data_IF_886901533199
#
_entry.id   IF_886901533199
#
_cell.length_a   1.000
_cell.length_b   1.000
_cell.length_c   1.000
_cell.angle_alpha   90.00
_cell.angle_beta   90.00
_cell.angle_gamma   90.00
#
_symmetry.space_group_name_H-M   'P 1'
#
loop_
_entity.id
_entity.type
_entity.pdbx_description
1 polymer ?
#
# COMPACT_ATOMS: atom_id res chain seq x y z
N UNK A 1 -14.14 -8.78 -17.52
CA UNK A 1 -13.18 -7.69 -17.70
C UNK A 1 -11.56 -8.60 -16.90
N UNK A 2 -10.82 -7.44 -17.51
CA UNK A 2 -9.20 -7.62 -16.86
C UNK A 2 -8.99 -7.78 -14.86
N UNK A 3 -9.98 -6.47 -15.11
CA UNK A 3 -9.92 -6.22 -13.28
C UNK A 3 -11.02 -7.05 -12.82
N UNK A 4 -12.24 -7.42 -12.95
CA UNK A 4 -13.29 -8.43 -12.79
C UNK A 4 -12.64 -9.41 -11.70
N UNK A 5 -11.83 -10.12 -12.93
CA UNK A 5 -10.98 -11.44 -12.79
C UNK A 5 -9.94 -11.14 -11.85
N UNK A 6 -8.86 -9.96 -11.74
CA UNK A 6 -8.57 -9.95 -10.17
C UNK A 6 -9.31 -9.54 -9.10
N UNK A 7 -10.34 -9.09 -9.18
CA UNK A 7 -10.89 -8.62 -7.84
C UNK A 7 -11.62 -9.99 -7.09
N UNK A 8 -12.32 -10.69 -8.14
CA UNK A 8 -12.74 -12.14 -7.85
C UNK A 8 -11.39 -13.27 -7.01
N UNK A 9 -10.53 -13.33 -7.67
CA UNK A 9 -8.99 -13.76 -7.22
C UNK A 9 -8.90 -13.27 -5.93
N UNK A 10 -8.64 -11.60 -5.73
CA UNK A 10 -8.25 -11.44 -4.43
C UNK A 10 -9.36 -11.92 -3.24
N UNK A 11 -10.48 -11.80 -3.75
CA UNK A 11 -11.78 -12.16 -2.83
C UNK A 11 -11.51 -13.65 -2.12
N UNK A 12 -11.40 -14.72 -3.35
CA UNK A 12 -11.13 -15.81 -3.03
C UNK A 12 -9.97 -16.13 -2.10
N UNK A 13 -8.76 -15.38 -2.33
CA UNK A 13 -8.04 -15.44 -1.71
C UNK A 13 -8.41 -15.56 -0.20
N UNK A 14 -8.90 -14.19 0.07
CA UNK A 14 -9.39 -13.84 1.18
C UNK A 14 -10.27 -15.05 1.80
N UNK A 15 -11.00 -15.64 1.28
CA UNK A 15 -11.91 -16.55 1.63
C UNK A 15 -10.93 -17.58 2.00
N UNK A 16 -10.24 -18.98 1.14
CA UNK A 16 -9.40 -19.26 1.50
C UNK A 16 -8.13 -19.52 2.20
N UNK A 17 -7.66 -18.15 2.98
CA UNK A 17 -6.75 -17.55 3.52
C UNK A 17 -6.53 -17.19 4.99
N UNK A 18 -8.08 -16.41 4.58
CA UNK A 18 -8.61 -15.42 6.16
C UNK A 18 -10.34 -15.38 6.28
N UNK A 19 -10.34 -16.42 6.31
CA UNK A 19 -11.89 -17.10 6.47
C UNK A 19 -12.87 -15.82 5.88
N UNK A 20 -12.33 -15.44 5.10
CA UNK A 20 -13.47 -13.57 4.43
C UNK A 20 -13.00 -12.75 4.88
N UNK A 21 -11.99 -12.77 5.75
CA UNK A 21 -11.77 -10.87 6.44
C UNK A 21 -10.97 -10.87 6.62
N UNK A 22 -10.77 -9.56 5.57
CA UNK A 22 -9.64 -8.59 5.33
C UNK A 22 -8.39 -7.96 5.83
N UNK A 23 -9.34 -7.94 7.02
CA UNK A 23 -8.58 -7.29 8.37
C UNK A 23 -7.39 -8.41 9.10
N UNK A 24 -7.89 -9.66 8.67
CA UNK A 24 -6.56 -11.13 8.69
C UNK A 24 -5.27 -10.79 8.25
N UNK A 25 -4.96 -10.08 6.96
CA UNK A 25 -4.08 -9.81 7.16
C UNK A 25 -3.28 -8.84 7.71
N UNK A 26 -4.05 -8.19 8.62
CA UNK A 26 -2.44 -7.28 9.11
C UNK A 26 -2.95 -7.36 10.74
N UNK A 27 -3.75 -8.25 11.07
CA UNK A 27 -4.49 -8.48 12.42
C UNK A 27 -3.34 -9.14 13.27
N UNK A 28 -2.87 -8.80 14.53
CA UNK A 28 -2.15 -9.34 15.19
C UNK A 28 -1.06 -10.08 14.76
N UNK A 29 -0.49 -9.24 14.11
CA UNK A 29 0.75 -8.97 13.25
C UNK A 29 1.79 -8.18 14.01
N UNK A 30 3.05 -8.53 14.65
CA UNK A 30 4.07 -8.33 15.33
C UNK A 30 4.55 -7.04 14.72
N UNK A 31 5.20 -7.31 13.31
CA UNK A 31 6.04 -6.33 12.43
C UNK A 31 5.32 -6.17 11.27
N UNK A 32 5.75 -4.63 10.45
CA UNK A 32 5.64 -4.28 9.28
C UNK A 32 6.35 -5.48 8.19
N UNK A 33 7.51 -5.84 8.47
CA UNK A 33 7.81 -6.42 7.74
C UNK A 33 7.21 -7.69 7.23
N UNK A 34 6.24 -8.64 8.46
CA UNK A 34 5.44 -9.58 8.47
C UNK A 34 4.01 -9.32 7.31
N UNK A 35 3.51 -8.04 7.86
CA UNK A 35 2.08 -7.41 7.22
C UNK A 35 3.04 -6.86 5.60
N UNK A 36 3.63 -6.89 5.29
CA UNK A 36 4.36 -6.33 4.10
C UNK A 36 4.22 -7.43 3.31
N UNK A 37 4.74 -8.75 3.99
CA UNK A 37 5.10 -10.09 3.05
C UNK A 37 3.49 -10.39 3.31
N UNK A 38 2.47 -10.45 4.02
CA UNK A 38 1.15 -10.54 3.87
C UNK A 38 0.53 -10.03 2.18
N UNK A 39 0.73 -9.00 2.54
CA UNK A 39 0.39 -8.09 1.28
C UNK A 39 0.85 -8.16 0.04
N UNK A 40 2.33 -8.70 0.12
CA UNK A 40 2.75 -9.00 -1.26
C UNK A 40 1.75 -10.66 -2.12
N UNK A 41 1.47 -10.99 -0.82
CA UNK A 41 0.91 -12.38 -1.49
C UNK A 41 0.06 -12.34 -2.07
N UNK A 42 -0.92 -11.27 -1.88
CA UNK A 42 -2.16 -11.30 -2.43
C UNK A 42 -2.34 -11.16 -4.21
N UNK A 43 -3.04 -11.75 -4.61
CA UNK A 43 -3.54 -11.33 -6.17
C UNK A 43 -3.57 -9.78 -6.37
N UNK A 44 -2.34 -9.84 -7.29
CA UNK A 44 -2.90 -8.65 -8.04
C UNK A 44 -1.84 -7.32 -7.27
N UNK A 45 -1.22 -7.31 -6.34
CA UNK A 45 -0.55 -7.17 -5.39
C UNK A 45 1.14 -7.26 -5.73
N UNK A 46 1.91 -6.37 -5.52
CA UNK A 46 3.30 -6.53 -5.67
C UNK A 46 4.05 -5.17 -4.95
N UNK A 47 5.42 -5.30 -4.77
CA UNK A 47 6.24 -4.70 -4.04
C UNK A 47 6.04 -3.26 -3.35
N UNK A 48 5.77 -2.79 -4.65
CA UNK A 48 5.20 -1.04 -4.40
C UNK A 48 4.14 -0.97 -4.05
N UNK A 49 2.82 -1.45 -4.67
CA UNK A 49 1.70 -1.46 -4.28
C UNK A 49 1.18 -2.28 -2.30
N UNK A 50 1.88 -3.23 -2.32
CA UNK A 50 1.99 -3.31 -0.75
C UNK A 50 2.81 -2.28 0.11
N UNK A 51 3.65 -1.61 -0.18
CA UNK A 51 4.42 -0.99 0.74
C UNK A 51 3.58 0.59 0.79
N UNK A 52 2.78 0.77 -0.48
CA UNK A 52 1.88 1.82 -0.60
C UNK A 52 0.99 1.54 0.46
N UNK A 53 0.27 0.27 0.46
CA UNK A 53 -0.81 -0.18 1.28
C UNK A 53 -0.49 -0.16 2.78
N UNK A 54 0.51 -0.68 2.92
CA UNK A 54 1.53 -0.52 4.08
C UNK A 54 1.49 0.62 5.05
N UNK A 55 1.96 1.53 4.43
CA UNK A 55 1.64 2.85 5.09
C UNK A 55 0.42 3.47 5.12
N UNK A 56 -0.22 3.49 4.06
CA UNK A 56 -2.20 3.53 4.42
C UNK A 56 -2.52 2.97 5.50
N UNK A 57 -2.26 1.92 6.13
CA UNK A 57 -2.22 1.53 7.46
C UNK A 57 -2.40 2.12 7.99
N UNK A 58 -0.77 2.31 8.31
CA UNK A 58 0.30 3.14 9.81
C UNK A 58 -0.15 4.65 9.45
N UNK A 59 -0.34 5.31 8.50
CA UNK A 59 -0.75 6.89 8.58
C UNK A 59 -1.69 7.01 8.49
N UNK A 60 -3.17 6.53 8.44
CA UNK A 60 -4.18 6.79 8.14
C UNK A 60 -5.13 5.80 8.73
N UNK A 61 -5.01 4.00 9.30
CA UNK A 61 -5.58 3.81 10.20
C UNK A 61 -5.34 3.22 11.67
N UNK A 62 -3.97 4.15 11.80
CA UNK A 62 -3.25 3.67 12.93
C UNK A 62 -2.71 2.22 13.11
N UNK A 63 -2.79 1.51 12.49
CA UNK A 63 -1.72 0.12 12.39
C UNK A 63 -0.86 -0.04 12.08
N UNK A 64 0.07 0.15 13.52
CA UNK A 64 1.84 0.28 13.67
C UNK A 64 2.70 -0.20 13.88
N UNK A 65 2.21 -1.83 13.41
CA UNK A 65 3.79 -2.80 14.35
C UNK A 65 4.58 -2.40 14.07
N UNK A 66 5.70 -2.96 14.84
CA UNK A 66 6.93 -2.59 14.57
C UNK A 66 7.74 -2.95 13.28
N UNK A 67 8.40 -1.93 13.22
CA UNK A 67 8.91 -1.42 11.87
C UNK A 67 8.14 -1.52 10.65
N UNK A 68 7.16 -0.68 10.61
CA UNK A 68 5.95 -0.20 9.80
C UNK A 68 6.80 0.50 8.54
N UNK A 69 7.06 1.41 9.04
CA UNK A 69 8.01 2.53 8.05
C UNK A 69 9.06 2.37 7.62
N UNK A 70 10.24 1.81 7.94
CA UNK A 70 11.07 0.85 7.59
C UNK A 70 10.56 0.15 6.30
N UNK A 71 9.66 -1.08 6.64
CA UNK A 71 9.07 -1.67 5.68
C UNK A 71 8.25 -1.50 4.81
N UNK A 72 7.23 -0.26 4.88
CA UNK A 72 6.96 0.57 3.88
C UNK A 72 7.76 1.60 3.06
N UNK A 73 9.07 1.28 3.61
CA UNK A 73 10.03 2.18 2.68
C UNK A 73 9.70 3.47 2.32
N UNK A 74 9.80 4.20 0.99
CA UNK A 74 10.03 5.63 0.79
C UNK A 74 8.55 6.35 1.09
N UNK A 75 7.62 5.05 1.17
CA UNK A 75 6.33 5.58 1.49
C UNK A 75 5.87 5.62 3.00
N UNK A 76 6.74 5.10 3.84
CA UNK A 76 6.74 5.07 5.50
C UNK A 76 6.89 6.52 6.18
N UNK A 77 8.33 7.43 5.28
CA UNK A 77 8.26 8.64 5.57
C UNK A 77 7.73 9.34 6.18
N UNK A 78 7.08 10.20 7.14
CA UNK A 78 6.48 11.18 7.74
C UNK A 78 6.01 12.02 7.16
N UNK A 79 6.99 12.54 6.17
CA UNK A 79 6.24 14.01 5.47
C UNK A 79 6.46 13.61 3.50
N UNK A 80 5.89 12.31 3.75
CA UNK A 80 6.20 11.90 2.01
C UNK A 80 4.87 12.41 1.87
N UNK A 81 4.62 12.85 0.63
CA UNK A 81 4.10 13.46 -0.55
C UNK A 81 3.76 12.53 -1.78
N UNK A 82 4.01 10.95 -1.92
CA UNK A 82 4.32 10.53 -2.79
C UNK A 82 3.02 9.24 -3.32
N UNK A 83 2.14 9.27 -2.63
CA UNK A 83 1.50 8.05 -2.84
C UNK A 83 -0.13 8.19 -2.28
N UNK A 84 -1.25 7.37 -2.07
CA UNK A 84 -2.17 6.99 -1.73
C UNK A 84 -2.43 7.53 -0.42
N UNK A 85 -1.20 6.98 0.68
CA UNK A 85 -1.02 6.86 1.92
C UNK A 85 -0.85 8.07 2.30
N UNK A 86 -0.74 8.75 1.60
CA UNK A 86 -0.17 10.96 1.79
C UNK A 86 -1.44 11.44 1.80
N UNK A 87 -2.52 11.09 1.54
CA UNK A 87 -3.76 11.55 0.87
C UNK A 87 -4.66 11.98 2.16
N UNK A 88 -4.62 12.87 2.71
CA UNK A 88 -5.46 13.01 4.22
C UNK A 88 -6.92 14.35 3.89
N UNK A 89 -6.96 14.80 2.39
CA UNK A 89 -7.65 15.95 2.02
C UNK A 89 -6.93 16.68 0.69
N UNK A 90 -7.95 17.54 0.35
CA UNK A 90 -7.73 18.46 -1.16
C UNK A 90 -6.38 18.78 -1.44
N UNK A 91 -5.57 19.22 -0.41
CA UNK A 91 -4.34 19.82 -0.77
C UNK A 91 -3.12 18.66 -0.57
N UNK A 92 -3.36 17.89 0.10
CA UNK A 92 -2.66 16.70 -0.10
C UNK A 92 -2.64 16.40 -1.51
N UNK A 93 -3.92 15.80 -1.87
CA UNK A 93 -4.11 15.78 -3.06
C UNK A 93 -3.46 16.16 -4.51
N UNK A 94 -3.59 17.23 -3.98
CA UNK A 94 -2.82 18.19 -4.92
C UNK A 94 -1.02 17.68 -5.02
N UNK A 95 -0.45 17.83 -4.11
CA UNK A 95 0.78 17.52 -3.78
C UNK A 95 1.51 16.34 -4.06
N UNK A 96 0.37 15.04 -4.19
CA UNK A 96 0.83 13.62 -4.45
C UNK A 96 0.65 13.62 -6.02
N UNK A 97 -0.75 14.87 -6.39
CA UNK A 97 -0.43 14.49 -8.35
C UNK A 97 0.69 15.49 -8.78
N UNK A 98 1.52 16.68 -8.10
CA UNK A 98 2.34 16.97 -8.44
C UNK A 98 3.31 16.17 -8.55
N UNK A 99 3.98 15.50 -7.32
CA UNK A 99 4.73 14.59 -7.05
C UNK A 99 4.89 13.50 -8.34
N UNK A 100 3.79 13.15 -8.70
CA UNK A 100 3.24 11.66 -9.61
C UNK A 100 4.15 11.95 -10.88
N UNK A 101 3.41 13.31 -11.83
CA UNK A 101 3.32 13.99 -12.28
C UNK A 101 5.09 14.20 -12.62
N UNK A 102 6.02 14.38 -11.77
CA UNK A 102 7.37 14.87 -11.99
C UNK A 102 8.29 13.88 -11.85
N UNK A 103 7.53 13.11 -11.39
CA UNK A 103 8.03 11.41 -10.89
C UNK A 103 8.56 10.83 -12.50
N UNK A 104 6.88 11.03 -13.85
CA UNK A 104 6.78 10.30 -15.09
C UNK A 104 7.60 11.75 -15.87
N UNK A 105 7.82 12.63 -15.35
CA UNK A 105 8.35 13.71 -16.88
C UNK A 105 10.25 12.98 -15.92
N UNK A 106 10.48 13.00 -15.08
CA UNK A 106 12.10 12.90 -14.71
C UNK A 106 11.99 11.76 -15.34
N UNK A 107 11.15 10.82 -15.41
CA UNK A 107 11.57 9.25 -15.82
C UNK A 107 11.91 9.04 -17.25
N UNK A 108 10.44 9.99 -18.02
CA UNK A 108 10.68 10.32 -19.44
C UNK A 108 11.77 10.74 -19.75
N UNK A 109 12.47 11.71 -19.37
CA UNK A 109 14.05 12.35 -19.72
C UNK A 109 15.25 11.48 -19.48
N UNK A 110 15.60 10.80 -18.70
CA UNK A 110 16.31 9.59 -18.19
C UNK A 110 16.05 8.65 -19.77
N UNK A 111 15.38 8.18 -20.67
CA UNK A 111 14.89 7.56 -21.42
C UNK A 111 15.14 8.18 -22.81
#
# INVERSE_FOLDING_TARGET
>A
GSMAKRVQQLCQYLVDHYDGDASGVWRDVPTGAEVLKRLNALPGYGKQKSQIFLALLGKQMGITPEGWREAAGPYGDADARRSAADITGPESLEQVRAYKQETKRAARKKT
#
